data_IF_121758103987
#
_entry.id   IF_121758103987
#
_cell.length_a   1.000
_cell.length_b   1.000
_cell.length_c   1.000
_cell.angle_alpha   90.00
_cell.angle_beta   90.00
_cell.angle_gamma   90.00
#
_symmetry.space_group_name_H-M   'P 1'
#
loop_
_entity.id
_entity.type
_entity.pdbx_description
1 polymer ?
#
# COMPACT_ATOMS: atom_id res chain seq x y z
N UNK A 1 18.53 -12.58 1.28
CA UNK A 1 17.01 -13.07 1.80
C UNK A 1 16.61 -12.40 1.37
N UNK A 2 16.02 -11.38 2.21
CA UNK A 2 14.75 -10.14 1.64
C UNK A 2 14.73 -9.66 0.11
N UNK A 3 16.16 -9.38 -0.13
CA UNK A 3 16.39 -9.21 -1.51
C UNK A 3 15.73 -10.03 -2.78
N UNK A 4 16.05 -11.29 -2.74
CA UNK A 4 15.72 -12.51 -2.89
C UNK A 4 14.41 -12.72 -3.53
N UNK A 5 13.44 -12.79 -2.13
CA UNK A 5 12.48 -12.62 -1.68
C UNK A 5 11.27 -11.20 -2.61
N UNK A 6 12.22 -10.48 -3.06
CA UNK A 6 12.08 -9.19 -3.85
C UNK A 6 11.43 -9.41 -4.94
N UNK A 7 13.07 -10.26 -5.49
CA UNK A 7 13.32 -10.75 -6.93
C UNK A 7 11.90 -11.49 -6.91
N UNK A 8 11.43 -12.64 -6.33
CA UNK A 8 10.50 -13.53 -6.65
C UNK A 8 9.15 -12.99 -6.57
N UNK A 9 8.86 -12.08 -5.88
CA UNK A 9 8.03 -10.91 -5.90
C UNK A 9 7.75 -10.36 -7.29
N UNK A 10 8.60 -9.61 -7.64
CA UNK A 10 8.21 -9.47 -9.29
C UNK A 10 7.94 -9.97 -10.17
N UNK A 11 8.32 -11.46 -9.84
CA UNK A 11 7.99 -12.92 -10.54
C UNK A 11 6.76 -13.35 -10.25
N UNK A 12 6.20 -13.29 -9.11
CA UNK A 12 5.06 -14.15 -8.56
C UNK A 12 3.83 -13.32 -8.26
N UNK A 13 4.14 -11.66 -7.90
CA UNK A 13 3.32 -10.96 -7.64
C UNK A 13 2.80 -10.28 -9.01
N UNK A 14 3.76 -10.59 -9.82
CA UNK A 14 4.33 -9.76 -11.46
C UNK A 14 3.81 -8.14 -11.42
N UNK A 15 3.05 -7.76 -12.04
CA UNK A 15 2.64 -6.50 -12.75
C UNK A 15 1.87 -5.85 -11.67
N UNK A 16 1.40 -6.20 -10.57
CA UNK A 16 0.81 -5.15 -9.79
C UNK A 16 1.59 -4.22 -8.71
N UNK A 17 3.03 -5.63 -8.22
CA UNK A 17 4.45 -4.53 -7.84
C UNK A 17 5.05 -3.94 -8.61
N UNK A 18 5.39 -4.22 -9.81
CA UNK A 18 5.78 -3.48 -11.43
C UNK A 18 4.88 -1.66 -11.25
N UNK A 19 3.70 -2.02 -11.66
CA UNK A 19 3.27 -0.79 -11.17
C UNK A 19 2.98 -0.04 -10.33
N UNK A 20 3.30 -0.43 -8.83
CA UNK A 20 3.12 0.53 -7.79
C UNK A 20 5.02 0.84 -7.75
N UNK A 21 5.45 0.08 -8.23
CA UNK A 21 7.55 0.99 -8.34
C UNK A 21 7.04 1.57 -9.68
N UNK A 22 6.63 1.07 -10.26
CA UNK A 22 7.20 2.28 -11.51
C UNK A 22 6.33 3.60 -11.72
N UNK A 23 5.33 3.81 -10.88
CA UNK A 23 4.15 4.88 -10.63
C UNK A 23 5.16 5.69 -9.75
N UNK A 24 5.82 5.18 -8.50
CA UNK A 24 6.34 5.64 -7.15
C UNK A 24 8.14 5.39 -7.66
N UNK A 25 8.25 6.45 -8.23
CA UNK A 25 9.99 5.88 -8.96
C UNK A 25 10.50 5.93 -7.72
N UNK A 26 10.14 6.66 -7.08
CA UNK A 26 11.56 6.89 -5.37
C UNK A 26 11.21 6.23 -4.84
N UNK A 27 10.02 5.16 -4.66
CA UNK A 27 9.13 4.71 -3.29
C UNK A 27 10.47 3.24 -3.96
N UNK A 28 11.31 2.89 -2.75
CA UNK A 28 12.07 1.45 -2.52
C UNK A 28 10.98 0.98 -2.04
N UNK A 29 11.04 -0.77 -2.69
CA UNK A 29 9.69 -1.57 -1.43
C UNK A 29 11.21 -2.47 -0.33
N UNK A 30 10.89 -1.75 0.83
CA UNK A 30 11.59 -2.14 1.75
C UNK A 30 11.31 -2.62 3.23
N UNK A 31 10.05 -3.30 2.98
CA UNK A 31 8.94 -4.24 3.83
C UNK A 31 8.67 -5.16 2.74
N UNK A 32 7.87 -6.35 3.67
CA UNK A 32 6.92 -7.10 3.39
C UNK A 32 5.36 -6.80 3.20
N UNK A 33 4.94 -5.62 3.97
CA UNK A 33 3.73 -5.23 4.25
C UNK A 33 3.72 -3.94 4.14
N UNK A 34 2.64 -3.90 3.23
CA UNK A 34 2.33 -3.07 2.50
C UNK A 34 0.60 -2.55 3.06
N UNK A 35 0.36 -1.26 3.18
CA UNK A 35 -0.62 -0.41 3.69
C UNK A 35 -1.04 0.40 2.48
N UNK A 36 -2.44 -0.09 1.92
CA UNK A 36 -2.51 0.94 0.90
C UNK A 36 -4.34 1.05 1.11
N UNK A 37 -4.36 2.34 1.01
CA UNK A 37 -5.79 2.98 0.85
C UNK A 37 -6.43 3.13 -0.45
N UNK A 38 -7.82 2.42 -0.49
CA UNK A 38 -8.78 2.26 -1.67
C UNK A 38 -9.66 3.58 -1.87
N UNK A 39 -10.03 4.38 -2.54
CA UNK A 39 -10.65 5.12 -1.80
C UNK A 39 -12.46 4.50 -2.34
N UNK A 40 -13.00 5.09 -1.40
CA UNK A 40 -14.55 4.35 -1.04
C UNK A 40 -15.42 4.78 -2.42
N UNK A 41 -15.05 5.83 -2.98
CA UNK A 41 -16.18 5.98 -4.41
C UNK A 41 -15.14 6.14 -5.45
N UNK A 42 -14.55 5.84 -5.62
CA UNK A 42 -13.43 6.25 -6.73
C UNK A 42 -12.58 4.91 -7.14
N UNK A 43 -12.74 4.36 -8.50
CA UNK A 43 -11.93 3.31 -8.95
C UNK A 43 -10.15 3.56 -8.58
N UNK A 44 -9.74 3.86 -7.26
CA UNK A 44 -8.42 4.73 -7.46
C UNK A 44 -8.13 4.29 -6.20
N UNK A 45 -6.81 4.28 -5.75
CA UNK A 45 -6.19 3.65 -4.32
C UNK A 45 -5.01 4.42 -4.02
N UNK A 46 -4.21 4.89 -3.16
CA UNK A 46 -3.13 5.49 -2.78
C UNK A 46 -1.99 4.31 -1.87
N UNK A 47 -1.02 4.60 -2.37
CA UNK A 47 -0.22 3.82 -1.39
C UNK A 47 0.27 5.15 -0.20
N UNK A 48 0.28 4.24 0.90
CA UNK A 48 0.44 4.57 2.64
C UNK A 48 2.17 4.60 3.00
N UNK A 49 2.55 3.10 2.15
CA UNK A 49 4.37 2.39 2.43
C UNK A 49 3.94 1.30 3.04
N UNK A 50 5.28 0.67 3.68
CA UNK A 50 5.71 -0.48 3.49
C UNK A 50 6.41 -0.60 4.60
N UNK A 51 6.60 -1.88 5.38
CA UNK A 51 7.22 -2.10 6.59
C UNK A 51 7.54 -3.70 6.50
N UNK A 52 8.56 -3.60 6.95
CA UNK A 52 8.93 -5.37 7.83
C UNK A 52 8.28 -5.83 8.84
N UNK A 53 7.46 -4.73 9.44
CA UNK A 53 7.00 -5.20 11.11
C UNK A 53 5.66 -5.31 10.33
N UNK A 54 4.62 -6.20 10.83
CA UNK A 54 3.72 -6.77 10.77
C UNK A 54 2.63 -5.90 11.20
N UNK A 55 2.82 -5.77 12.92
CA UNK A 55 2.06 -5.41 13.75
C UNK A 55 2.43 -3.93 13.65
N UNK A 56 3.11 -3.25 13.03
CA UNK A 56 3.33 -1.72 12.71
C UNK A 56 2.05 -1.77 11.72
N UNK A 57 2.33 -2.25 10.67
CA UNK A 57 1.44 -2.26 9.63
C UNK A 57 -0.08 -2.30 9.89
N UNK A 58 -0.58 -3.11 10.72
CA UNK A 58 -1.74 -3.46 11.39
C UNK A 58 -1.98 -2.14 12.45
N UNK A 59 -1.38 -1.50 12.52
CA UNK A 59 -1.23 0.21 13.53
C UNK A 59 -1.70 0.57 12.67
N UNK A 60 -1.04 0.75 11.32
CA UNK A 60 -1.23 1.75 10.40
C UNK A 60 -2.24 1.91 9.80
N UNK A 61 -2.51 0.47 9.42
CA UNK A 61 -3.95 0.32 8.37
C UNK A 61 -5.01 0.65 9.48
N UNK A 62 -4.99 0.34 10.91
CA UNK A 62 -6.32 0.78 12.09
C UNK A 62 -6.39 2.47 11.82
N UNK A 63 -4.83 2.85 11.74
CA UNK A 63 -4.95 4.39 12.36
C UNK A 63 -5.70 5.23 10.83
N UNK A 64 -5.54 4.51 9.64
CA UNK A 64 -6.00 5.23 8.05
C UNK A 64 -7.53 4.88 8.76
N UNK A 65 -7.94 3.86 8.88
CA UNK A 65 -9.57 3.34 8.73
C UNK A 65 -10.20 4.23 9.82
N UNK A 66 -9.63 4.98 11.07
CA UNK A 66 -10.36 5.74 12.27
C UNK A 66 -10.71 6.63 11.76
N UNK A 67 -9.39 7.36 10.86
CA UNK A 67 -8.93 8.87 10.84
C UNK A 67 -9.08 9.30 9.47
N UNK A 68 -9.48 8.25 8.49
CA UNK A 68 -9.91 9.09 7.26
C UNK A 68 -11.45 8.89 6.57
N UNK A 69 -11.77 9.41 6.13
CA UNK A 69 -13.26 9.80 5.31
C UNK A 69 -13.29 9.21 4.43
N UNK A 70 -12.41 9.12 3.66
CA UNK A 70 -12.74 8.77 2.07
C UNK A 70 -11.46 7.50 2.02
N UNK A 71 -11.10 6.89 2.36
CA UNK A 71 -10.14 5.80 2.59
C UNK A 71 -10.49 4.89 3.19
N UNK A 72 -10.64 3.45 2.52
CA UNK A 72 -10.52 2.39 3.00
C UNK A 72 -9.21 1.28 3.12
N UNK A 73 -8.59 1.11 4.16
CA UNK A 73 -7.24 0.99 4.07
C UNK A 73 -6.94 -0.62 4.36
N UNK A 74 -6.43 -1.55 3.66
CA UNK A 74 -5.90 -3.15 3.36
C UNK A 74 -4.27 -2.94 3.50
N UNK A 75 -4.44 -4.02 4.34
CA UNK A 75 -2.57 -4.03 4.22
C UNK A 75 -1.85 -5.46 3.88
N UNK A 76 -1.28 -5.34 2.75
CA UNK A 76 -1.04 -6.84 2.23
C UNK A 76 0.02 -7.18 2.50
N UNK A 77 -0.03 -8.57 2.86
CA UNK A 77 1.49 -9.29 2.92
C UNK A 77 2.07 -9.76 1.51
N UNK A 78 2.73 -8.90 1.12
CA UNK A 78 3.28 -9.12 0.20
C UNK A 78 4.10 -10.45 -1.15
N UNK A 79 4.04 -11.42 0.23
CA UNK A 79 4.53 -12.76 0.26
C UNK A 79 3.27 -13.79 -0.28
N UNK A 80 2.01 -12.83 -0.13
CA UNK A 80 0.96 -13.72 -1.18
C UNK A 80 0.41 -13.26 -2.36
N UNK A 81 0.60 -14.22 -3.21
CA UNK A 81 0.41 -14.27 -4.68
C UNK A 81 -1.61 -13.69 -4.60
N UNK A 82 -2.19 -13.70 -3.60
CA UNK A 82 -3.64 -13.73 -4.15
C UNK A 82 -3.68 -12.04 -3.99
N UNK A 83 -2.68 -11.60 -2.99
CA UNK A 83 -2.87 -9.68 -3.30
C UNK A 83 -4.00 -9.10 -4.17
N UNK A 84 -2.95 -9.64 -5.39
CA UNK A 84 -3.25 -9.36 -6.87
C UNK A 84 -4.64 -9.42 -7.06
N UNK A 85 -5.54 -10.13 -6.38
CA UNK A 85 -6.99 -10.35 -6.69
C UNK A 85 -7.84 -9.36 -6.26
N UNK A 86 -7.14 -9.02 -5.41
CA UNK A 86 -8.07 -7.67 -4.42
C UNK A 86 -8.52 -6.72 -4.56
N UNK A 87 -7.21 -6.00 -5.55
CA UNK A 87 -7.05 -5.09 -6.34
C UNK A 87 -7.81 -4.68 -6.99
N UNK A 88 -8.09 -5.44 -8.05
CA UNK A 88 -8.41 -5.63 -9.86
C UNK A 88 -8.59 -4.91 -10.23
N UNK A 89 -9.50 -3.93 -10.81
CA UNK A 89 -8.78 -3.29 -11.73
C UNK A 89 -8.82 -1.12 -11.12
N UNK A 90 -8.49 -1.31 -10.00
CA UNK A 90 -8.30 0.01 -9.34
C UNK A 90 -6.49 0.63 -9.79
N UNK A 91 -6.82 2.17 -9.84
CA UNK A 91 -6.12 2.80 -10.80
C UNK A 91 -4.96 3.75 -9.67
N UNK A 92 -3.45 3.15 -9.51
CA UNK A 92 -3.10 4.21 -8.66
C UNK A 92 -3.37 5.76 -9.06
N UNK A 93 -3.44 6.21 -7.93
CA UNK A 93 -3.75 7.54 -7.84
C UNK A 93 -2.82 8.67 -7.17
N UNK A 94 -1.87 9.13 -7.42
CA UNK A 94 -1.12 10.16 -6.39
C UNK A 94 -1.78 10.73 -5.41
N UNK A 95 -2.98 11.57 -5.89
CA UNK A 95 -3.74 12.82 -5.09
C UNK A 95 -4.16 12.32 -4.01
N UNK A 96 -4.10 12.97 -2.75
CA UNK A 96 -4.65 12.26 -1.55
C UNK A 96 -5.98 13.80 -1.76
N UNK A 97 -7.12 12.90 -1.09
CA UNK A 97 -8.22 13.71 -0.73
C UNK A 97 -8.06 14.67 0.22
N UNK A 98 -8.15 16.21 -0.03
CA UNK A 98 -7.70 17.10 0.78
C UNK A 98 -8.13 16.82 2.29
N UNK A 99 -9.04 16.14 2.44
CA UNK A 99 -9.41 16.43 4.20
C UNK A 99 -8.76 15.40 4.55
N UNK A 100 -8.45 14.50 4.04
CA UNK A 100 -7.55 13.40 4.23
C UNK A 100 -6.10 13.77 4.68
N UNK A 101 -5.75 14.76 3.79
CA UNK A 101 -4.15 14.73 3.87
C UNK A 101 -3.57 14.67 5.07
N UNK A 102 -3.67 15.44 6.01
CA UNK A 102 -3.05 15.59 7.00
C UNK A 102 -2.99 13.70 7.81
N UNK A 103 -3.81 13.03 8.11
CA UNK A 103 -3.89 11.74 8.10
C UNK A 103 -2.98 10.57 7.35
N UNK A 104 -3.19 10.87 6.30
CA UNK A 104 -2.43 9.61 5.44
C UNK A 104 -1.00 10.16 5.69
N UNK A 105 -0.38 11.69 5.68
CA UNK A 105 0.95 11.69 6.21
C UNK A 105 1.74 11.54 7.49
N UNK A 106 1.02 11.96 8.05
CA UNK A 106 0.89 11.22 9.68
C UNK A 106 0.93 9.79 9.52
N UNK A 107 -0.32 8.75 8.96
CA UNK A 107 0.32 7.41 9.11
C UNK A 107 1.60 7.10 8.22
N UNK A 108 2.16 7.92 7.09
CA UNK A 108 3.46 7.34 6.54
C UNK A 108 3.97 7.45 7.70
N UNK A 109 3.83 8.62 8.25
CA UNK A 109 5.30 8.76 9.48
C UNK A 109 4.86 7.63 10.27
N UNK A 110 4.24 7.15 10.50
CA UNK A 110 4.23 5.64 11.79
C UNK A 110 5.20 4.59 11.01
N UNK A 111 5.25 4.34 9.55
CA UNK A 111 6.23 3.20 9.10
C UNK A 111 7.64 3.49 8.89
#
# INVERSE_FOLDING_TARGET
MKILQYILYGVIVGNWLLDVKGRFSTCKIQGRYAVVAAHSSKNEYILVGNTMDEGKAEDVTRFVDENTIFYIPVCYDLLDPNNRKEFGSRQYCPYIEKEDEYWIHKARSML
#
